data_IF_689528851897
#
_entry.id   IF_689528851897
#
_cell.length_a   1.000
_cell.length_b   1.000
_cell.length_c   1.000
_cell.angle_alpha   90.00
_cell.angle_beta   90.00
_cell.angle_gamma   90.00
#
_symmetry.space_group_name_H-M   'P 1'
#
loop_
_entity.id
_entity.type
_entity.pdbx_description
1 polymer ?
#
# COMPACT_ATOMS: atom_id res chain seq x y z
N UNK A 1 25.70 16.97 9.89
CA UNK A 1 24.79 17.11 8.66
C UNK A 1 24.45 15.12 9.08
N UNK A 2 23.14 14.77 9.42
CA UNK A 2 22.73 14.01 9.69
C UNK A 2 21.84 13.89 8.42
N UNK A 3 22.59 12.48 7.58
CA UNK A 3 21.60 12.07 6.67
C UNK A 3 20.13 11.36 7.04
N UNK A 4 18.72 12.28 7.06
CA UNK A 4 17.53 11.30 7.39
C UNK A 4 17.44 11.05 6.05
N UNK A 5 17.72 9.31 6.25
CA UNK A 5 17.01 8.25 5.20
C UNK A 5 15.36 8.26 5.59
N UNK A 6 14.67 9.01 4.97
CA UNK A 6 13.53 8.81 5.06
C UNK A 6 13.00 7.47 4.65
N UNK A 7 13.03 6.55 5.91
CA UNK A 7 12.02 5.83 6.02
C UNK A 7 10.54 6.16 6.15
N UNK A 8 10.01 6.00 5.23
CA UNK A 8 8.59 5.88 4.86
C UNK A 8 7.90 5.04 6.38
N UNK A 9 7.31 5.99 6.85
CA UNK A 9 6.18 5.33 7.58
C UNK A 9 5.19 4.40 7.10
N UNK A 10 4.68 3.23 7.03
CA UNK A 10 3.46 2.75 6.79
C UNK A 10 2.73 1.97 7.98
N UNK A 11 1.78 2.70 8.30
CA UNK A 11 0.78 2.28 8.95
C UNK A 11 0.49 0.54 9.56
N UNK A 12 0.77 -0.15 9.69
CA UNK A 12 0.59 -1.85 9.75
C UNK A 12 -0.83 -1.46 10.73
N UNK A 13 -1.98 -1.60 10.24
CA UNK A 13 -2.68 -2.40 11.74
C UNK A 13 -2.37 -3.87 12.27
N UNK A 14 -2.39 -3.93 13.50
CA UNK A 14 -1.94 -5.28 13.96
C UNK A 14 -2.87 -6.23 14.21
N UNK A 15 -3.78 -5.91 13.35
CA UNK A 15 -4.52 -7.11 12.91
C UNK A 15 -4.04 -8.40 11.73
N UNK A 16 -3.24 -9.26 12.82
CA UNK A 16 -2.42 -10.93 12.62
C UNK A 16 -1.49 -10.64 11.85
N UNK A 17 -0.20 -11.23 11.96
CA UNK A 17 1.22 -11.21 11.40
C UNK A 17 0.91 -12.34 9.81
N UNK A 18 -0.27 -12.09 9.33
CA UNK A 18 -0.08 -12.67 7.73
C UNK A 18 -0.43 -11.25 6.55
N UNK A 19 0.82 -11.29 5.63
CA UNK A 19 -0.03 -10.24 4.52
C UNK A 19 -1.13 -10.32 4.27
N UNK A 20 -2.16 -9.46 4.25
CA UNK A 20 -3.04 -9.70 3.30
C UNK A 20 -3.15 -10.33 2.14
N UNK A 21 -4.23 -10.83 1.99
CA UNK A 21 -4.24 -11.62 1.04
C UNK A 21 -5.52 -11.49 0.01
N UNK A 22 -5.55 -10.80 -1.25
CA UNK A 22 -6.73 -10.91 -1.92
C UNK A 22 -7.54 -12.38 -2.36
N UNK A 23 -8.55 -12.51 -1.90
CA UNK A 23 -9.57 -13.53 -1.82
C UNK A 23 -10.66 -13.51 -3.36
N UNK A 24 -10.98 -15.04 -3.59
CA UNK A 24 -11.89 -14.90 -4.80
C UNK A 24 -13.35 -14.83 -4.24
N UNK A 25 -13.48 -14.66 -3.13
CA UNK A 25 -15.26 -15.04 -2.86
C UNK A 25 -15.48 -13.97 -3.18
N UNK A 26 -16.83 -14.04 -3.79
CA UNK A 26 -17.49 -12.66 -4.33
C UNK A 26 -16.57 -11.90 -5.46
N UNK A 27 -16.02 -12.15 -6.03
CA UNK A 27 -15.30 -11.69 -7.59
C UNK A 27 -16.49 -12.17 -8.57
N UNK A 28 -16.48 -11.31 -9.86
CA UNK A 28 -17.26 -11.59 -10.70
C UNK A 28 -16.69 -12.86 -11.80
N UNK A 29 -15.65 -13.10 -11.58
CA UNK A 29 -15.16 -14.53 -12.06
C UNK A 29 -13.84 -14.69 -10.68
N UNK A 30 -14.36 -15.56 -10.26
CA UNK A 30 -13.37 -16.31 -8.84
C UNK A 30 -12.34 -16.69 -9.62
N UNK A 31 -12.89 -17.48 -10.60
CA UNK A 31 -12.21 -18.97 -11.13
C UNK A 31 -10.75 -18.34 -11.86
N UNK A 32 -11.21 -17.26 -12.44
CA UNK A 32 -10.32 -16.58 -13.19
C UNK A 32 -9.57 -16.15 -12.55
N UNK A 33 -9.86 -15.07 -11.07
CA UNK A 33 -9.13 -14.74 -10.11
C UNK A 33 -8.05 -15.43 -9.85
N UNK A 34 -8.56 -16.92 -9.41
CA UNK A 34 -7.90 -17.79 -8.88
C UNK A 34 -6.78 -18.30 -10.13
N UNK A 35 -6.91 -18.72 -11.14
CA UNK A 35 -6.15 -18.96 -12.52
C UNK A 35 -4.75 -18.02 -12.50
N UNK A 36 -5.57 -16.45 -12.45
CA UNK A 36 -4.46 -15.54 -12.31
C UNK A 36 -3.54 -15.56 -11.02
N UNK A 37 -3.96 -15.89 -10.23
CA UNK A 37 -2.82 -15.35 -9.05
C UNK A 37 -2.16 -16.89 -9.07
N UNK A 38 -2.52 -17.93 -9.57
CA UNK A 38 -1.41 -19.36 -9.25
C UNK A 38 -0.56 -18.64 -10.33
N UNK A 39 -0.89 -18.10 -11.79
CA UNK A 39 0.24 -17.19 -12.61
C UNK A 39 1.29 -16.82 -12.26
N UNK A 40 0.86 -15.53 -11.18
CA UNK A 40 1.79 -14.56 -10.57
C UNK A 40 2.41 -15.57 -9.67
N UNK A 41 1.94 -16.43 -8.61
CA UNK A 41 2.64 -17.41 -7.61
C UNK A 41 3.90 -17.98 -8.39
N UNK A 42 3.40 -18.51 -8.97
CA UNK A 42 4.46 -19.79 -10.24
C UNK A 42 5.60 -18.36 -10.69
N UNK A 43 5.22 -17.69 -10.89
CA UNK A 43 6.18 -15.85 -11.43
C UNK A 43 7.14 -15.85 -10.70
N UNK A 44 6.29 -15.56 -9.77
CA UNK A 44 7.58 -15.37 -7.99
C UNK A 44 8.21 -16.15 -7.64
N UNK A 45 7.54 -17.28 -7.61
CA UNK A 45 8.75 -18.48 -7.49
C UNK A 45 10.04 -18.61 -8.54
N UNK A 46 9.47 -18.60 -9.97
CA UNK A 46 10.71 -18.59 -10.82
C UNK A 46 11.70 -17.46 -10.23
N UNK A 47 11.47 -16.05 -10.33
CA UNK A 47 12.20 -14.99 -9.56
C UNK A 47 13.09 -15.11 -8.65
N UNK A 48 12.10 -15.85 -7.64
CA UNK A 48 12.90 -16.23 -6.14
C UNK A 48 13.94 -17.46 -6.69
N UNK A 49 13.90 -18.18 -7.17
CA UNK A 49 14.71 -19.24 -7.63
C UNK A 49 15.60 -18.50 -7.86
N UNK A 50 15.24 -17.64 -9.22
CA UNK A 50 16.93 -17.31 -10.09
C UNK A 50 16.92 -16.39 -9.08
N UNK A 51 16.72 -15.37 -8.70
CA UNK A 51 17.35 -15.02 -7.26
C UNK A 51 18.63 -15.19 -6.53
N UNK A 52 18.03 -16.79 -5.69
CA UNK A 52 18.27 -16.91 -4.85
C UNK A 52 19.82 -18.08 -5.75
N UNK A 53 20.06 -18.57 -6.37
CA UNK A 53 20.92 -18.74 -7.86
C UNK A 53 22.05 -17.94 -7.94
N UNK A 54 21.63 -17.07 -8.19
CA UNK A 54 22.44 -15.45 -8.80
C UNK A 54 23.04 -14.97 -7.44
N UNK A 55 22.46 -15.32 -6.07
CA UNK A 55 22.69 -14.78 -5.05
C UNK A 55 22.59 -13.37 -4.60
N UNK A 56 21.27 -12.89 -5.24
CA UNK A 56 21.05 -11.33 -5.68
C UNK A 56 20.03 -10.93 -4.59
N UNK A 57 20.34 -10.45 -3.33
CA UNK A 57 19.44 -10.26 -2.43
C UNK A 57 18.39 -9.25 -2.68
N UNK A 58 18.66 -8.32 -3.42
CA UNK A 58 17.99 -7.14 -3.97
C UNK A 58 16.71 -7.80 -4.73
N UNK A 59 16.68 -8.52 -5.30
CA UNK A 59 15.84 -8.92 -6.36
C UNK A 59 14.97 -9.93 -6.02
N UNK A 60 15.42 -10.78 -4.58
CA UNK A 60 14.22 -11.41 -3.64
C UNK A 60 13.07 -10.29 -3.39
N UNK A 61 13.34 -9.06 -3.05
CA UNK A 61 12.34 -8.18 -2.47
C UNK A 61 11.77 -7.86 -3.65
N UNK A 62 12.54 -7.51 -4.99
CA UNK A 62 11.82 -7.19 -6.33
C UNK A 62 10.54 -8.03 -6.61
N UNK A 63 11.11 -9.36 -6.15
CA UNK A 63 10.20 -10.62 -6.84
C UNK A 63 8.72 -10.23 -6.21
N UNK A 64 8.88 -9.93 -4.25
CA UNK A 64 7.67 -10.06 -3.51
C UNK A 64 7.16 -8.69 -4.24
N UNK A 65 7.07 -7.54 -4.15
CA UNK A 65 7.08 -6.41 -4.58
C UNK A 65 6.02 -6.65 -6.10
N UNK A 66 6.70 -7.36 -7.42
CA UNK A 66 6.76 -7.71 -8.74
C UNK A 66 5.00 -8.64 -8.05
N UNK A 67 4.95 -9.94 -7.62
CA UNK A 67 4.15 -10.56 -6.93
C UNK A 67 2.47 -10.14 -6.44
N UNK A 68 3.30 -8.55 -5.64
CA UNK A 68 1.91 -7.47 -5.39
C UNK A 68 1.03 -6.76 -6.69
N UNK A 69 2.19 -6.73 -7.52
CA UNK A 69 1.63 -6.17 -8.79
C UNK A 69 0.88 -6.99 -9.65
N UNK A 70 1.02 -8.13 -9.56
CA UNK A 70 0.32 -9.15 -10.44
C UNK A 70 -0.89 -9.23 -9.63
N UNK A 71 -0.99 -10.04 -8.69
CA UNK A 71 -2.15 -9.93 -8.10
C UNK A 71 -3.29 -8.82 -7.78
N UNK A 72 -2.63 -7.76 -7.82
CA UNK A 72 -3.77 -6.33 -7.99
C UNK A 72 -4.55 -6.36 -9.13
N UNK A 73 -3.08 -6.71 -10.28
CA UNK A 73 -3.51 -6.74 -11.32
C UNK A 73 -4.74 -7.57 -11.72
N UNK A 74 -4.19 -8.90 -11.02
CA UNK A 74 -5.58 -9.67 -11.54
C UNK A 74 -6.76 -9.74 -10.51
N UNK A 75 -6.59 -8.42 -9.89
CA UNK A 75 -8.42 -8.37 -9.03
C UNK A 75 -8.57 -7.27 -9.73
N UNK A 76 -8.10 -6.18 -10.43
CA UNK A 76 -8.80 -5.26 -10.78
C UNK A 76 -9.05 -6.02 -12.43
N UNK A 77 -8.52 -7.26 -12.80
CA UNK A 77 -9.25 -7.65 -14.11
C UNK A 77 -10.44 -9.04 -13.49
N UNK A 78 -10.47 -9.44 -12.47
CA UNK A 78 -11.24 -10.51 -12.12
C UNK A 78 -12.26 -10.27 -10.95
N UNK A 79 -11.85 -9.46 -10.29
CA UNK A 79 -12.68 -9.06 -8.57
C UNK A 79 -13.20 -7.30 -9.03
N UNK A 80 -13.11 -6.22 -10.07
CA UNK A 80 -13.57 -5.22 -10.34
C UNK A 80 -14.48 -4.66 -9.87
N UNK A 81 -15.33 -5.86 -9.44
CA UNK A 81 -16.52 -5.69 -8.65
C UNK A 81 -16.32 -5.27 -7.03
N UNK A 82 -15.33 -5.55 -6.44
CA UNK A 82 -14.67 -5.48 -4.98
C UNK A 82 -13.72 -4.59 -4.82
N UNK A 83 -12.90 -3.84 -5.87
CA UNK A 83 -11.61 -2.72 -6.14
C UNK A 83 -12.11 -1.93 -4.66
N UNK A 84 -13.19 -1.71 -3.95
CA UNK A 84 -13.57 -0.73 -3.54
C UNK A 84 -13.76 -1.18 -1.54
N UNK A 85 -13.30 -2.54 -2.04
CA UNK A 85 -13.82 -2.98 -0.19
C UNK A 85 -12.71 -3.32 0.28
N UNK A 86 -13.02 -3.18 1.97
CA UNK A 86 -11.62 -3.04 2.85
C UNK A 86 -10.36 -4.17 2.53
N UNK A 87 -10.85 -5.28 1.95
CA UNK A 87 -9.57 -6.16 1.72
C UNK A 87 -8.77 -5.92 0.70
N UNK A 88 -8.83 -5.13 -0.05
CA UNK A 88 -8.67 -4.31 -1.44
C UNK A 88 -7.32 -3.04 -1.32
N UNK A 89 -8.30 -2.09 -0.14
CA UNK A 89 -7.72 -1.03 0.27
C UNK A 89 -6.59 -1.77 1.33
N UNK A 90 -6.38 -2.34 1.98
CA UNK A 90 -5.54 -3.44 3.07
C UNK A 90 -4.52 -4.03 2.36
N UNK A 91 -4.98 -4.63 1.17
CA UNK A 91 -3.74 -5.24 0.41
C UNK A 91 -3.12 -4.45 -0.19
N UNK A 92 -3.61 -2.99 -0.86
CA UNK A 92 -2.47 -1.98 -1.31
C UNK A 92 -1.62 -1.17 -0.27
N UNK A 93 -2.11 -1.07 0.71
CA UNK A 93 -1.41 -0.30 1.87
C UNK A 93 -0.45 -1.58 2.79
N UNK A 94 -0.46 -2.30 2.26
CA UNK A 94 0.09 -3.65 2.48
C UNK A 94 1.51 -3.87 1.54
N UNK A 95 1.03 -3.95 0.12
CA UNK A 95 1.96 -3.33 -1.05
C UNK A 95 2.78 -2.29 -0.83
N UNK A 96 2.25 -0.73 0.03
CA UNK A 96 3.03 0.26 0.02
C UNK A 96 4.20 0.20 1.04
N UNK A 97 3.43 -0.34 1.84
CA UNK A 97 4.75 -0.94 3.15
C UNK A 97 5.73 -1.30 3.44
N UNK A 98 5.11 -2.79 2.19
CA UNK A 98 6.64 -3.84 2.29
C UNK A 98 7.57 -3.40 0.84
N UNK A 99 7.01 -2.80 -0.14
CA UNK A 99 7.74 -2.55 -1.26
C UNK A 99 7.75 -0.94 -1.12
N UNK A 100 9.19 -0.83 -1.04
CA UNK A 100 10.09 0.57 -1.02
C UNK A 100 10.18 1.34 -2.41
N UNK A 101 9.83 0.32 -3.44
CA UNK A 101 9.50 1.19 -4.77
C UNK A 101 8.02 1.43 -4.92
N UNK A 102 6.90 0.78 -4.42
CA UNK A 102 5.56 1.31 -4.46
C UNK A 102 5.17 2.68 -4.57
N UNK A 103 4.72 2.95 -5.35
CA UNK A 103 4.16 4.55 -5.55
C UNK A 103 3.04 4.48 -6.20
N UNK A 104 1.85 5.39 -6.07
CA UNK A 104 0.38 5.80 -6.93
C UNK A 104 1.04 6.42 -8.50
N UNK A 105 0.61 6.16 -9.37
CA UNK A 105 -0.90 5.74 -8.68
C UNK A 105 -0.87 3.97 -8.88
N UNK A 106 -2.18 3.16 -8.27
CA UNK A 106 -2.41 2.07 -8.37
C UNK A 106 -3.75 2.01 -8.58
N UNK A 107 -4.19 1.28 -9.47
CA UNK A 107 -5.89 1.20 -9.91
C UNK A 107 -7.06 1.29 -8.49
N UNK A 108 -8.36 2.28 -8.47
CA UNK A 108 -8.71 2.31 -7.76
C UNK A 108 -8.75 2.37 -6.34
N UNK A 109 -7.08 3.16 -6.07
CA UNK A 109 -6.78 3.32 -5.03
C UNK A 109 -6.46 5.19 -4.61
N UNK A 110 -6.62 5.73 -4.10
CA UNK A 110 -7.87 5.37 -2.81
C UNK A 110 -9.27 5.31 -3.33
N UNK A 111 -9.96 4.65 -2.68
CA UNK A 111 -11.66 4.62 -2.88
C UNK A 111 -12.02 6.12 -3.18
N UNK A 112 -12.90 6.34 -4.04
CA UNK A 112 -13.59 7.39 -4.43
C UNK A 112 -14.28 7.63 -3.48
N UNK A 113 -15.01 8.87 -3.24
CA UNK A 113 -15.87 9.03 -1.70
C UNK A 113 -17.68 8.80 -2.88
N UNK A 114 -17.77 8.00 -1.84
CA UNK A 114 -19.70 7.32 -2.14
C UNK A 114 -19.51 6.07 -2.68
N UNK A 115 -18.19 5.37 -2.91
CA UNK A 115 -18.25 4.36 -3.93
C UNK A 115 -19.04 3.17 -3.16
N UNK A 116 -19.96 2.29 -4.00
CA UNK A 116 -20.14 1.49 -3.28
C UNK A 116 -19.63 0.51 -3.40
N UNK A 117 -20.34 -0.61 -2.06
CA UNK A 117 -19.29 -1.33 -1.27
C UNK A 117 -17.96 -1.40 -0.88
N UNK A 118 -17.81 0.02 -0.84
CA UNK A 118 -16.58 0.25 -0.41
C UNK A 118 -16.29 0.52 1.40
N UNK A 119 -14.87 -0.06 1.64
CA UNK A 119 -14.67 0.02 3.19
C UNK A 119 -15.15 1.41 3.88
N UNK A 120 -15.68 0.96 5.00
CA UNK A 120 -16.53 1.54 5.84
C UNK A 120 -15.42 2.81 6.37
N UNK A 121 -14.72 2.86 6.33
CA UNK A 121 -13.36 3.94 6.57
C UNK A 121 -12.41 3.41 5.46
N UNK A 122 -12.11 4.98 4.73
CA UNK A 122 -11.15 5.29 3.67
C UNK A 122 -10.16 4.93 4.08
N UNK A 123 -9.19 3.42 4.02
CA UNK A 123 -7.99 3.49 4.24
C UNK A 123 -7.13 3.92 3.52
N UNK A 124 -7.44 3.82 1.89
CA UNK A 124 -6.71 5.00 1.36
C UNK A 124 -6.31 6.20 1.28
N UNK A 125 -7.19 6.63 1.72
CA UNK A 125 -7.11 8.24 2.13
C UNK A 125 -6.31 8.01 3.56
N UNK A 126 -6.57 7.47 4.53
CA UNK A 126 -5.89 7.70 5.78
C UNK A 126 -4.14 7.59 5.52
N UNK A 127 -4.08 6.20 4.55
CA UNK A 127 -2.83 6.50 4.35
C UNK A 127 -1.96 6.96 3.47
N UNK A 128 -2.78 7.67 2.64
CA UNK A 128 -2.29 8.76 1.79
C UNK A 128 -2.30 10.24 2.54
N UNK A 129 -2.73 10.93 3.35
CA UNK A 129 -2.98 11.87 4.30
C UNK A 129 -1.80 11.72 5.21
N UNK A 130 -1.31 10.54 5.48
CA UNK A 130 -0.18 10.73 6.72
C UNK A 130 0.74 10.40 6.03
N UNK A 131 1.27 9.93 5.06
CA UNK A 131 2.49 9.85 4.08
C UNK A 131 3.07 11.19 3.69
N UNK A 132 1.68 12.14 3.18
CA UNK A 132 1.58 13.12 3.10
C UNK A 132 2.10 14.20 4.52
N UNK A 133 1.95 13.64 5.49
CA UNK A 133 2.13 14.33 6.30
C UNK A 133 4.03 13.97 7.02
N UNK A 134 4.11 12.73 6.63
CA UNK A 134 5.89 12.98 6.96
C UNK A 134 6.50 13.86 5.65
N UNK A 135 6.25 13.36 4.39
CA UNK A 135 6.69 13.98 2.98
C UNK A 135 6.67 15.46 3.64
N UNK A 136 5.43 16.41 4.14
CA UNK A 136 5.46 18.09 4.18
C UNK A 136 6.48 18.15 5.46
N UNK A 137 6.58 17.01 6.75
CA UNK A 137 7.70 17.27 7.00
C UNK A 137 8.76 17.10 7.29
N UNK A 138 9.38 16.35 6.32
CA UNK A 138 10.77 16.44 5.72
C UNK A 138 11.06 17.51 4.65
N UNK A 139 9.85 17.97 4.04
CA UNK A 139 9.93 19.31 3.67
C UNK A 139 10.44 20.60 4.57
N UNK A 140 9.14 20.69 5.38
CA UNK A 140 9.52 22.10 6.40
C UNK A 140 10.52 21.88 7.29
N UNK A 141 11.51 20.70 7.52
CA UNK A 141 12.41 20.45 8.10
C UNK A 141 13.77 20.79 7.51
N UNK A 142 14.02 20.65 6.07
CA UNK A 142 15.24 21.23 5.39
C UNK A 142 14.43 22.26 4.76
N UNK A 143 13.41 23.18 5.04
CA UNK A 143 13.48 24.55 4.70
C UNK A 143 13.98 25.19 6.32
N UNK A 144 14.04 24.76 7.29
CA UNK A 144 14.75 25.32 8.53
C UNK A 144 16.06 25.68 8.37
N UNK A 145 16.12 27.17 7.73
CA UNK A 145 17.12 27.84 7.11
C UNK A 145 18.12 29.14 7.63
N UNK A 146 17.33 29.35 9.03
CA UNK A 146 17.66 30.63 9.38
C UNK A 146 19.17 30.96 9.82
N UNK A 147 19.85 32.17 9.91
CA UNK A 147 20.94 31.65 10.36
C UNK A 147 21.41 31.88 11.85
N UNK A 148 20.04 31.13 12.84
CA UNK A 148 20.15 30.86 14.36
C UNK A 148 19.96 29.22 13.94
N UNK A 149 20.63 28.50 14.59
CA UNK A 149 20.80 27.05 14.90
C UNK A 149 19.81 26.63 16.00
N UNK A 150 19.27 27.82 16.84
CA UNK A 150 18.54 27.09 17.61
C UNK A 150 17.23 27.77 17.25
N UNK A 151 16.94 28.22 16.34
CA UNK A 151 15.55 28.85 15.73
C UNK A 151 15.67 27.85 14.40
N UNK A 152 16.17 27.43 13.97
CA UNK A 152 16.42 26.27 12.78
C UNK A 152 15.47 24.72 13.81
N UNK A 153 16.37 24.27 14.89
CA UNK A 153 16.08 23.42 15.52
C UNK A 153 14.26 23.02 16.06
N UNK A 154 14.07 24.89 16.51
CA UNK A 154 12.86 24.87 17.18
C UNK A 154 11.67 24.60 15.96
N UNK A 155 12.32 25.01 15.12
CA UNK A 155 11.43 24.58 13.89
C UNK A 155 10.83 23.61 13.17
N UNK A 156 12.00 22.85 13.70
CA UNK A 156 12.63 21.01 12.84
C UNK A 156 11.52 20.24 14.11
N UNK A 157 11.52 20.39 15.56
CA UNK A 157 10.77 19.91 15.99
C UNK A 157 9.31 20.47 16.11
N UNK A 158 9.25 21.49 15.79
CA UNK A 158 7.39 22.04 15.25
C UNK A 158 7.21 20.86 14.42
N UNK A 159 7.70 20.91 12.69
CA UNK A 159 7.76 20.00 11.71
C UNK A 159 7.50 18.82 12.17
N UNK A 160 8.14 17.65 12.94
CA UNK A 160 7.99 16.28 13.64
C UNK A 160 7.11 16.45 14.10
N UNK A 161 6.75 17.79 15.39
CA UNK A 161 5.28 17.68 15.92
C UNK A 161 4.36 17.49 15.26
N UNK A 162 3.91 18.33 13.93
CA UNK A 162 3.08 18.88 13.12
C UNK A 162 2.60 17.35 12.29
N UNK A 163 4.03 16.86 12.05
CA UNK A 163 3.85 15.32 11.53
C UNK A 163 3.10 14.39 12.50
N UNK A 164 3.36 14.29 13.52
CA UNK A 164 2.32 13.55 14.77
C UNK A 164 1.27 14.21 14.83
N UNK A 165 0.72 14.97 14.60
CA UNK A 165 -0.59 15.88 14.96
C UNK A 165 -1.11 15.10 13.15
N UNK A 166 -0.68 15.47 11.97
CA UNK A 166 -1.40 15.68 11.05
C UNK A 166 -1.75 14.34 11.09
N UNK A 167 -1.17 12.78 11.45
CA UNK A 167 -0.99 11.50 11.57
C UNK A 167 -2.24 10.89 12.37
N UNK A 168 -2.08 11.41 13.71
CA UNK A 168 -3.67 11.44 14.32
C UNK A 168 -4.69 12.10 14.05
N UNK A 169 -5.10 13.39 13.48
CA UNK A 169 -5.82 14.21 12.72
C UNK A 169 -6.49 13.63 11.45
N UNK A 170 -5.45 13.12 10.54
CA UNK A 170 -6.18 11.77 9.41
C UNK A 170 -6.69 10.57 9.85
N UNK A 171 -6.17 10.25 11.05
CA UNK A 171 -6.79 8.81 11.53
C UNK A 171 -8.29 9.17 12.00
N UNK A 172 -8.64 10.00 13.05
CA UNK A 172 -10.04 10.59 13.85
C UNK A 172 -10.96 10.93 12.43
N UNK A 173 -10.05 12.19 11.68
CA UNK A 173 -11.04 12.91 10.80
C UNK A 173 -11.38 12.19 9.57
N UNK A 174 -10.49 11.60 9.14
CA UNK A 174 -10.95 10.47 7.65
C UNK A 174 -11.81 9.20 8.06
N UNK A 175 -11.40 8.51 9.41
CA UNK A 175 -12.46 7.56 10.01
C UNK A 175 -12.85 7.55 11.31
N UNK A 176 -13.84 8.56 11.77
CA UNK A 176 -14.06 8.83 13.04
C UNK A 176 -14.59 7.88 13.75
N UNK A 177 -15.35 7.03 13.33
CA UNK A 177 -16.34 5.84 13.68
C UNK A 177 -15.83 4.41 14.09
N UNK A 178 -14.40 4.45 13.97
CA UNK A 178 -13.30 3.27 13.62
C UNK A 178 -12.72 3.09 14.43
N UNK A 179 -12.25 2.08 15.25
CA UNK A 179 -11.56 1.77 16.35
C UNK A 179 -9.61 2.14 15.50
N UNK A 180 -9.14 3.02 16.30
CA UNK A 180 -7.99 3.63 15.40
C UNK A 180 -7.21 2.50 15.08
N UNK A 181 -7.00 1.60 16.60
CA UNK A 181 -6.23 0.55 16.14
C UNK A 181 -6.24 -0.28 14.84
N UNK A 182 -7.13 0.05 13.99
CA UNK A 182 -7.80 -1.03 12.71
C UNK A 182 -6.92 -0.19 11.84
N UNK A 183 -6.51 1.63 11.39
CA UNK A 183 -6.15 1.97 10.89
C UNK A 183 -5.08 2.92 11.07
N UNK A 184 -4.04 2.32 12.52
CA UNK A 184 -2.60 2.72 12.04
C UNK A 184 -2.08 3.43 13.55
N UNK A 185 -3.38 3.39 14.37
CA UNK A 185 -2.55 4.54 15.56
C UNK A 185 -2.02 3.58 16.35
N UNK A 186 -1.78 2.31 16.29
CA UNK A 186 -0.80 1.27 16.89
C UNK A 186 0.80 2.20 16.93
N UNK A 187 0.60 2.79 15.48
CA UNK A 187 2.33 2.63 14.86
C UNK A 187 2.83 4.25 15.51
N UNK A 188 1.56 4.81 16.09
CA UNK A 188 2.43 5.74 16.60
C UNK A 188 3.66 6.33 17.30
N UNK A 189 3.90 5.33 18.39
CA UNK A 189 5.10 5.03 19.58
C UNK A 189 6.01 4.80 18.97
N UNK A 190 5.81 4.17 17.48
CA UNK A 190 6.86 3.50 16.49
C UNK A 190 7.40 5.06 15.66
N UNK A 191 6.31 5.90 15.33
CA UNK A 191 6.82 7.18 14.87
C UNK A 191 7.66 8.31 15.75
N UNK A 192 6.91 7.79 16.72
CA UNK A 192 7.48 9.30 17.65
C UNK A 192 9.24 8.59 18.36
N UNK A 193 9.24 7.58 18.08
CA UNK A 193 10.75 6.43 18.28
C UNK A 193 11.75 7.24 16.94
N UNK A 194 11.15 7.14 15.62
CA UNK A 194 11.69 7.51 14.80
C UNK A 194 11.85 9.26 14.53
N UNK A 195 10.72 9.87 14.69
CA UNK A 195 11.52 11.14 14.97
C UNK A 195 12.26 11.77 16.02
N UNK A 196 12.36 11.02 17.06
CA UNK A 196 13.07 11.23 18.73
C UNK A 196 12.44 12.56 19.25
N UNK A 197 11.19 12.31 19.23
CA UNK A 197 9.93 13.44 19.71
C UNK A 197 8.82 12.66 20.32
N UNK A 198 8.47 12.87 21.73
CA UNK A 198 7.16 12.48 22.17
C UNK A 198 6.32 13.04 21.89
N UNK A 199 5.41 13.17 21.05
CA UNK A 199 4.26 13.52 21.03
C UNK A 199 3.66 14.58 21.93
N UNK A 200 3.51 13.50 23.80
CA UNK A 200 3.45 14.46 24.68
C UNK A 200 3.72 15.90 25.08
N UNK A 201 5.17 15.85 24.39
CA UNK A 201 6.33 17.37 24.03
C UNK A 201 5.92 18.33 23.20
N UNK A 202 4.58 18.01 22.20
CA UNK A 202 4.71 18.76 21.07
C UNK A 202 3.74 19.75 21.12
N UNK A 203 2.96 20.14 22.59
CA UNK A 203 2.17 21.26 22.50
C UNK A 203 3.09 22.53 22.53
N UNK A 204 3.90 23.01 23.52
CA UNK A 204 4.72 23.72 23.08
C UNK A 204 5.29 24.59 21.94
N UNK A 205 5.89 23.46 20.80
CA UNK A 205 5.76 23.72 19.40
C UNK A 205 4.67 23.72 18.86
N UNK A 206 3.79 23.42 18.98
CA UNK A 206 2.47 23.71 18.06
C UNK A 206 1.55 25.13 18.48
N UNK A 207 1.91 25.47 19.99
CA UNK A 207 1.71 26.77 19.95
C UNK A 207 2.89 28.07 19.66
N UNK A 208 4.01 27.48 19.23
CA UNK A 208 5.11 28.82 18.89
C UNK A 208 4.50 28.46 17.24
N UNK A 209 3.94 27.15 16.44
CA UNK A 209 4.16 27.12 15.06
C UNK A 209 2.68 26.89 14.70
N UNK A 210 1.83 27.21 14.03
CA UNK A 210 0.58 26.50 13.45
C UNK A 210 1.42 25.76 12.12
N UNK A 211 0.44 24.77 12.02
CA UNK A 211 0.61 23.49 11.50
C UNK A 211 0.78 23.89 9.40
N UNK A 212 -0.35 24.56 9.56
CA UNK A 212 -0.62 24.96 8.18
C UNK A 212 -0.06 26.17 7.96
N UNK A 213 -0.29 27.52 8.67
CA UNK A 213 -0.12 28.88 8.23
C UNK A 213 1.24 28.86 8.49
N UNK A 214 1.93 28.46 9.55
CA UNK A 214 3.28 28.49 9.70
C UNK A 214 4.79 27.70 8.89
N UNK A 215 4.27 26.09 8.85
CA UNK A 215 5.05 25.25 9.01
C UNK A 215 4.06 24.39 7.56
N UNK A 216 3.31 25.11 6.54
CA UNK A 216 3.03 24.77 5.11
C UNK A 216 2.31 22.83 4.94
N UNK A 217 1.94 22.42 6.87
CA UNK A 217 0.96 21.14 6.18
C UNK A 217 0.19 21.69 5.89
N UNK A 218 -0.66 20.24 4.76
CA UNK A 218 -2.12 20.72 4.21
C UNK A 218 -2.27 19.15 3.68
N UNK A 219 -2.76 18.29 4.39
CA UNK A 219 -3.55 17.58 4.19
C UNK A 219 -5.00 16.57 3.74
N UNK A 220 -5.62 16.31 2.72
CA UNK A 220 -6.60 15.98 2.53
C UNK A 220 -7.37 15.19 3.61
N UNK A 221 -8.66 15.95 3.46
CA UNK A 221 -9.49 15.04 4.60
C UNK A 221 -9.01 15.17 6.24
N UNK A 222 -8.17 16.39 6.18
CA UNK A 222 -7.74 16.99 7.74
C UNK A 222 -8.20 18.39 7.80
N UNK A 223 -8.77 19.15 9.03
CA UNK A 223 -8.91 19.99 9.08
C UNK A 223 -8.50 20.79 10.13
N UNK A 224 -8.16 19.96 10.94
CA UNK A 224 -7.71 20.43 12.37
C UNK A 224 -6.29 19.41 12.82
N UNK A 225 -5.36 20.11 12.95
CA UNK A 225 -4.14 19.40 13.56
C UNK A 225 -4.08 19.50 15.11
N UNK A 226 -4.09 18.44 15.60
CA UNK A 226 -4.66 17.68 17.05
C UNK A 226 -3.26 18.37 17.74
N UNK A 227 -3.81 18.45 19.10
CA UNK A 227 -2.28 19.27 20.28
C UNK A 227 -2.56 17.68 21.06
N UNK A 228 -1.67 17.18 22.08
CA UNK A 228 -1.17 16.73 23.29
C UNK A 228 -2.56 16.27 23.84
N UNK A 229 -3.01 16.97 24.11
CA UNK A 229 -4.53 18.00 25.44
C UNK A 229 -5.51 17.84 24.59
N UNK A 230 -5.95 17.93 23.48
CA UNK A 230 -7.13 17.66 22.79
C UNK A 230 -7.81 16.41 23.08
N UNK A 231 -9.30 16.22 22.85
CA UNK A 231 -9.45 15.24 23.19
C UNK A 231 -9.84 14.26 21.92
N UNK A 232 -9.52 13.38 21.56
CA UNK A 232 -9.34 12.59 20.87
C UNK A 232 -10.55 11.59 20.69
N UNK A 233 -11.60 11.88 19.29
CA UNK A 233 -12.25 11.64 19.38
C UNK A 233 -12.63 10.63 18.32
N UNK A 234 -12.74 9.11 19.00
CA UNK A 234 -12.46 8.24 18.11
C UNK A 234 -13.36 6.87 18.50
N UNK A 235 -13.99 6.51 17.71
CA UNK A 235 -15.18 5.11 17.63
C UNK A 235 -14.50 3.93 18.09
N UNK A 236 -15.34 2.98 17.87
CA UNK A 236 -14.99 1.53 17.98
C UNK A 236 -15.46 0.74 17.64
N UNK A 237 -15.90 1.04 15.98
CA UNK A 237 -16.49 0.38 14.50
C UNK A 237 -15.05 -0.57 14.34
N UNK A 238 -15.34 -1.90 14.00
CA UNK A 238 -14.58 -2.76 13.20
C UNK A 238 -14.73 -2.32 11.69
N UNK A 239 -14.10 -2.51 10.59
CA UNK A 239 -14.03 -2.35 9.34
C UNK A 239 -14.97 -3.40 8.83
N UNK A 240 -15.48 -3.04 8.16
CA UNK A 240 -16.46 -3.51 7.25
C UNK A 240 -16.56 -2.85 5.93
N UNK A 241 -17.54 -3.28 4.97
CA UNK A 241 -17.95 -2.99 3.51
C UNK A 241 -19.18 -2.33 3.74
N UNK A 242 -19.45 -1.04 3.20
CA UNK A 242 -20.59 -0.36 3.23
C UNK A 242 -21.24 -1.15 2.32
N UNK A 243 -22.94 -0.17 2.02
CA UNK A 243 -23.68 -0.70 1.20
C UNK A 243 -23.81 -0.47 -0.29
N UNK A 244 -24.32 -1.28 -0.97
CA UNK A 244 -24.28 -1.09 -2.72
C UNK A 244 -23.51 -2.15 -3.38
N UNK A 245 -23.32 -2.18 -4.51
CA UNK A 245 -22.74 -3.33 -5.45
C UNK A 245 -22.08 -2.85 -6.64
N UNK A 246 -21.08 -2.62 -7.18
CA UNK A 246 -19.68 -2.29 -8.06
C UNK A 246 -20.69 -3.32 -9.06
N UNK A 247 -21.66 -2.78 -10.02
CA UNK A 247 -22.18 -3.30 -11.05
C UNK A 247 -21.30 -3.73 -13.08
N UNK A 248 -20.66 -2.46 -12.69
CA UNK A 248 -19.67 -2.34 -13.71
C UNK A 248 -18.35 -2.04 -13.37
N UNK A 249 -17.24 -2.25 -14.16
CA UNK A 249 -16.26 -1.98 -13.86
C UNK A 249 -15.85 -0.46 -14.26
N UNK A 250 -15.14 0.24 -13.32
CA UNK A 250 -15.02 1.40 -12.91
C UNK A 250 -14.36 2.27 -13.87
N UNK A 251 -13.80 1.93 -14.32
CA UNK A 251 -12.70 2.25 -15.26
C UNK A 251 -12.99 1.98 -17.13
N UNK A 252 -14.02 1.33 -17.13
CA UNK A 252 -14.40 0.39 -18.46
C UNK A 252 -14.11 -0.97 -18.34
N UNK A 253 -14.73 -1.41 -19.76
CA UNK A 253 -14.14 -2.97 -20.21
C UNK A 253 -12.64 -3.07 -19.99
N UNK A 254 -11.74 -2.44 -20.55
CA UNK A 254 -10.51 -2.33 -21.18
C UNK A 254 -9.89 -0.83 -20.41
N UNK A 255 -8.83 -1.17 -19.71
CA UNK A 255 -7.48 0.58 -19.07
C UNK A 255 -6.83 0.06 -19.28
N UNK A 256 -5.99 0.88 -19.23
CA UNK A 256 -4.74 1.06 -19.05
C UNK A 256 -3.88 2.27 -18.02
N UNK A 257 -3.14 1.96 -17.45
CA UNK A 257 -2.77 2.89 -16.10
C UNK A 257 -1.03 2.17 -16.27
N UNK A 258 -0.23 3.60 -15.73
CA UNK A 258 1.31 3.55 -15.57
C UNK A 258 1.20 2.85 -14.26
N UNK A 259 1.63 2.15 -13.44
CA UNK A 259 2.64 1.62 -12.36
C UNK A 259 3.41 2.73 -11.61
N UNK A 260 3.14 3.35 -10.42
CA UNK A 260 4.13 4.67 -10.00
C UNK A 260 5.08 3.98 -9.88
N UNK A 261 5.05 2.85 -9.32
CA UNK A 261 6.44 2.20 -8.61
C UNK A 261 7.96 1.73 -9.38
N UNK A 262 6.98 0.72 -10.59
CA UNK A 262 7.60 0.54 -11.23
C UNK A 262 8.16 0.81 -12.99
N UNK A 263 6.73 2.03 -13.07
CA UNK A 263 6.98 2.32 -14.08
C UNK A 263 6.73 2.15 -15.46
N UNK A 264 5.71 0.77 -15.36
CA UNK A 264 5.25 -0.35 -16.54
C UNK A 264 4.03 0.22 -16.55
N UNK A 265 3.59 0.38 -18.06
CA UNK A 265 2.05 0.71 -18.49
C UNK A 265 1.50 -1.12 -18.65
N UNK A 266 0.54 -1.15 -17.60
CA UNK A 266 -0.05 -2.39 -17.63
C UNK A 266 -1.75 -1.94 -18.23
N UNK A 267 -2.07 -2.60 -19.43
CA UNK A 267 -3.66 -3.13 -19.74
C UNK A 267 -4.16 -4.15 -19.21
N UNK A 268 -5.50 -3.55 -18.37
CA UNK A 268 -6.25 -4.79 -17.39
C UNK A 268 -7.75 -4.53 -18.79
N UNK A 269 -7.59 -5.99 -18.67
CA UNK A 269 -9.42 -6.17 -19.46
C UNK A 269 -10.23 -6.97 -18.74
N UNK A 270 -10.97 -6.28 -17.86
CA UNK A 270 -12.15 -6.92 -16.88
C UNK A 270 -13.30 -7.73 -17.25
N UNK A 271 -12.87 -8.96 -16.24
CA UNK A 271 -13.74 -9.98 -16.77
C UNK A 271 -15.36 -9.74 -16.99
N UNK A 272 -16.08 -10.30 -17.50
CA UNK A 272 -17.16 -10.67 -18.22
C UNK A 272 -18.19 -10.58 -16.88
N UNK A 273 -19.32 -10.41 -16.38
CA UNK A 273 -20.18 -10.48 -15.27
C UNK A 273 -20.74 -12.58 -15.41
N UNK A 274 -19.92 -13.29 -14.89
CA UNK A 274 -19.98 -14.67 -15.04
C UNK A 274 -21.61 -15.11 -14.71
N UNK A 275 -22.24 -14.18 -14.82
CA UNK A 275 -23.79 -15.06 -14.80
C UNK A 275 -23.95 -15.82 -15.81
N UNK A 276 -23.53 -17.30 -15.78
CA UNK A 276 -23.46 -18.28 -16.90
C UNK A 276 -22.95 -18.62 -17.94
N UNK A 277 -21.94 -18.81 -18.15
CA UNK A 277 -21.37 -19.30 -18.91
C UNK A 277 -19.30 -19.83 -18.58
N UNK A 278 -19.04 -20.88 -18.18
CA UNK A 278 -17.64 -21.37 -18.19
C UNK A 278 -16.73 -20.48 -19.52
N UNK A 279 -15.44 -20.37 -19.30
CA UNK A 279 -15.20 -20.42 -20.96
C UNK A 279 -13.37 -20.03 -20.08
N UNK A 280 -12.27 -20.87 -20.21
CA UNK A 280 -10.85 -20.16 -20.35
C UNK A 280 -10.86 -19.08 -20.67
N UNK A 281 -10.42 -17.61 -20.22
CA UNK A 281 -9.73 -16.66 -20.80
C UNK A 281 -8.47 -16.75 -19.79
N UNK A 282 -7.37 -17.33 -20.60
CA UNK A 282 -6.00 -16.66 -20.09
C UNK A 282 -6.36 -14.75 -20.50
N UNK A 283 -6.10 -14.10 -19.13
CA UNK A 283 -5.83 -13.10 -19.64
C UNK A 283 -4.08 -13.23 -18.68
N UNK A 284 -3.34 -12.45 -20.22
CA UNK A 284 -2.46 -12.23 -20.39
C UNK A 284 -2.14 -11.06 -19.87
N UNK A 285 -1.61 -10.37 -18.89
CA UNK A 285 -1.00 -8.90 -18.92
C UNK A 285 0.32 -8.84 -19.76
N UNK A 286 0.09 -8.30 -20.86
CA UNK A 286 0.92 -8.45 -22.24
C UNK A 286 1.66 -6.69 -21.31
N UNK A 287 3.16 -6.83 -21.05
CA UNK A 287 4.11 -6.13 -20.61
C UNK A 287 4.10 -5.62 -22.82
N UNK A 288 4.47 -4.29 -22.95
CA UNK A 288 4.30 -3.51 -23.96
C UNK A 288 5.94 -3.23 -23.72
N UNK A 289 6.78 -3.87 -24.38
CA UNK A 289 8.42 -3.32 -24.74
C UNK A 289 7.91 -2.84 -25.66
N UNK A 290 8.63 -2.14 -26.15
CA UNK A 290 8.90 -1.14 -27.85
C UNK A 290 10.17 -1.64 -28.70
N UNK A 291 9.96 -2.47 -29.97
CA UNK A 291 10.59 -2.52 -30.94
C UNK A 291 12.33 -3.42 -30.78
N UNK A 292 11.63 -4.62 -31.22
CA UNK A 292 12.59 -4.89 -32.24
C UNK A 292 12.20 -6.54 -32.89
N UNK A 293 11.99 -6.53 -34.35
CA UNK A 293 11.59 -7.48 -35.35
C UNK A 293 12.24 -8.68 -35.08
N UNK A 294 11.83 -9.58 -36.02
CA UNK A 294 11.95 -11.07 -35.37
C UNK A 294 10.98 -12.17 -36.31
N UNK A 295 10.85 -12.80 -37.08
CA UNK A 295 9.85 -13.53 -38.16
C UNK A 295 9.73 -15.09 -37.54
N UNK A 296 8.14 -15.24 -37.33
CA UNK A 296 7.82 -16.70 -37.30
C UNK A 296 8.23 -18.12 -37.32
N UNK A 297 8.67 -18.82 -36.55
CA UNK A 297 7.86 -20.60 -37.30
C UNK A 297 7.16 -21.10 -35.80
N UNK A 298 5.81 -22.48 -36.67
CA UNK A 298 4.82 -22.98 -35.51
C UNK A 298 5.16 -23.88 -35.57
N UNK A 299 3.87 -24.60 -35.30
CA UNK A 299 3.56 -26.20 -34.51
C UNK A 299 4.19 -26.99 -33.27
N UNK A 300 3.22 -27.29 -32.43
CA UNK A 300 2.28 -28.28 -32.52
C UNK A 300 1.95 -28.68 -31.50
N UNK A 301 0.76 -29.63 -30.82
CA UNK A 301 0.17 -30.45 -30.85
C UNK A 301 0.07 -30.80 -28.92
N UNK A 302 -1.49 -30.93 -28.90
CA UNK A 302 -1.88 -31.25 -27.16
C UNK A 302 -1.08 -32.84 -26.95
N UNK A 303 -1.16 -33.16 -25.74
CA UNK A 303 -1.64 -33.97 -25.11
C UNK A 303 -2.10 -34.28 -23.58
N UNK A 304 -2.88 -34.34 -23.20
CA UNK A 304 -4.05 -34.11 -22.25
C UNK A 304 -3.72 -35.56 -21.14
N UNK A 305 -2.85 -35.67 -19.77
CA UNK A 305 -3.33 -36.63 -19.23
C UNK A 305 -3.72 -36.08 -17.66
N UNK A 306 -5.19 -35.64 -17.35
CA UNK A 306 -5.12 -35.99 -15.47
C UNK A 306 -4.64 -37.21 -15.09
N UNK A 307 -4.40 -36.68 -13.56
CA UNK A 307 -4.49 -37.45 -12.41
C UNK A 307 -3.96 -36.36 -11.39
N UNK A 308 -5.02 -36.57 -10.22
CA UNK A 308 -5.16 -35.38 -9.25
C UNK A 308 -3.84 -36.08 -8.37
N UNK A 309 -3.32 -34.75 -7.84
CA UNK A 309 -2.79 -35.27 -6.07
C UNK A 309 -2.88 -33.79 -5.57
N UNK A 310 -3.91 -33.37 -5.21
CA UNK A 310 -3.48 -32.39 -4.67
C UNK A 310 -3.03 -32.54 -3.18
N UNK A 311 -1.54 -31.67 -3.27
CA UNK A 311 -0.92 -31.35 -1.85
C UNK A 311 -0.44 -30.03 -1.38
N UNK A 312 -1.33 -29.42 -1.09
CA UNK A 312 -1.48 -28.12 -0.50
C UNK A 312 -0.41 -28.03 1.00
N UNK A 313 0.83 -28.06 -0.14
CA UNK A 313 1.91 -27.37 0.93
C UNK A 313 1.78 -26.48 1.19
N UNK A 314 1.22 -25.82 2.16
CA UNK A 314 1.34 -24.45 3.14
C UNK A 314 2.31 -24.02 3.56
N UNK A 315 3.39 -23.41 2.75
CA UNK A 315 4.64 -22.74 2.84
C UNK A 315 4.13 -21.48 3.92
N UNK A 316 4.49 -22.02 5.28
CA UNK A 316 4.51 -20.47 6.14
C UNK A 316 5.21 -19.86 6.31
N UNK A 317 5.19 -18.46 5.86
CA UNK A 317 6.14 -17.38 5.64
C UNK A 317 6.78 -17.06 7.14
N UNK A 318 7.13 -17.87 7.35
CA UNK A 318 7.70 -17.72 8.91
C UNK A 318 9.09 -16.05 8.77
N UNK A 319 8.78 -15.20 9.07
CA UNK A 319 9.24 -14.26 9.98
C UNK A 319 10.71 -13.55 9.16
N UNK A 320 10.33 -12.88 7.84
CA UNK A 320 11.47 -11.73 7.52
C UNK A 320 11.01 -10.32 8.19
N UNK A 321 10.71 -10.52 9.02
CA UNK A 321 10.61 -9.32 9.78
C UNK A 321 11.82 -9.27 10.84
N UNK A 322 12.58 -10.36 11.24
CA UNK A 322 14.07 -10.36 11.88
C UNK A 322 15.25 -9.84 11.30
N UNK A 323 15.10 -9.62 9.54
CA UNK A 323 16.11 -9.38 8.79
C UNK A 323 16.51 -8.29 8.24
N UNK A 324 15.22 -7.32 8.25
CA UNK A 324 15.11 -5.96 8.08
C UNK A 324 15.64 -5.46 9.49
N UNK A 325 15.39 -5.46 10.79
CA UNK A 325 16.26 -5.18 11.99
C UNK A 325 17.94 -5.05 11.85
N UNK A 326 18.04 -6.06 11.84
CA UNK A 326 19.58 -6.70 11.67
C UNK A 326 20.79 -6.29 10.39
N UNK A 327 20.05 -5.62 9.52
CA UNK A 327 20.90 -5.27 8.60
C UNK A 327 21.18 -3.13 8.58
N UNK A 328 20.10 -2.96 9.06
CA UNK A 328 20.21 -1.37 9.80
C UNK A 328 21.16 -1.15 10.39
N UNK A 329 21.18 -2.12 12.14
CA UNK A 329 22.40 -1.57 12.73
C UNK A 329 23.94 -1.94 11.95
N UNK A 330 24.40 -2.53 10.96
CA UNK A 330 25.11 -2.94 10.30
C UNK A 330 25.59 -1.21 9.51
N UNK A 331 25.12 -0.65 9.45
CA UNK A 331 25.45 0.11 8.45
C UNK A 331 25.57 1.82 9.01
N UNK A 332 25.42 1.79 10.70
CA UNK A 332 25.75 2.38 11.67
C UNK A 332 26.81 2.72 12.41
N UNK A 333 27.84 2.25 11.99
CA UNK A 333 29.05 2.18 12.44
C UNK A 333 30.03 2.39 11.08
N UNK A 334 29.98 3.11 10.65
CA UNK A 334 31.40 3.80 10.14
C UNK A 334 30.74 5.07 9.36
#
# INVERSE_FOLDING_TARGET
>A
MRFYYLLSLYLASPAIAASPSLTSKGCVDASGFESCQNDANKQTSSCISQAKKDNRQKELLACGCQDSVNNYNCYAAYCWNRVWECEYQEYIIAYMQNCLTAKLPVPYFPAPKDAPDACSCNLGKVNIAVNDAIQQAGTCSNNANSGDAGANLQQMEGCSCCELSGTLSSIVEICPDTDPKLVGLSNLGTLESQLNVQYTDCGKYMDAFDCQSDLSFSLDGVSTFLKPDDALKTGSATLSNGPGSVTTPASGHVFSYTNGGDGVVYTITAAKDKAGSGGKGKSEATQTDSDATGTASADGTKETKSSSKSSATTLAAKGYLGLVVALVSAFAMW
#
